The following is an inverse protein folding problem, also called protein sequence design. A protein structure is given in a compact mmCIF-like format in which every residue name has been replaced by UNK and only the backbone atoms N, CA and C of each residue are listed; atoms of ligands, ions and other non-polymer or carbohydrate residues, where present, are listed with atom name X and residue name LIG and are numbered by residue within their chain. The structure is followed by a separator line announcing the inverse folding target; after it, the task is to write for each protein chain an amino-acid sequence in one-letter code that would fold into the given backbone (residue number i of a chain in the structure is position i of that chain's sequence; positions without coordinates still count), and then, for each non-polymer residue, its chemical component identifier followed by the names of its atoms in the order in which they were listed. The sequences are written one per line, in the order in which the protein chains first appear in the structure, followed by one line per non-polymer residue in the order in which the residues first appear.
data_IF_332521506353
#
_entry.id   IF_332521506353
#
_cell.length_a   1.000
_cell.length_b   1.000
_cell.length_c   1.000
_cell.angle_alpha   90.00
_cell.angle_beta   90.00
_cell.angle_gamma   90.00
#
_symmetry.space_group_name_H-M   'P 1'
#
loop_
_entity.id
_entity.type
_entity.pdbx_description
1 polymer ?
#
# COMPACT_ATOMS: atom_id res chain seq x y z
N UNK A 1 -2.63 -18.27 15.18
CA UNK A 1 -1.49 -17.13 15.45
C UNK A 1 -0.84 -16.36 16.38
N UNK A 2 -0.57 -17.12 17.72
CA UNK A 2 -0.52 -16.87 18.47
C UNK A 2 1.22 -16.52 18.33
N UNK A 3 1.70 -17.70 18.03
CA UNK A 3 3.20 -17.46 18.11
C UNK A 3 3.81 -16.95 17.35
N UNK A 4 3.05 -16.29 16.18
CA UNK A 4 3.37 -14.98 15.04
C UNK A 4 3.20 -13.62 15.65
N UNK A 5 2.86 -13.36 16.97
CA UNK A 5 2.30 -12.30 16.89
C UNK A 5 4.18 -11.39 17.37
N UNK A 6 3.99 -9.81 17.12
CA UNK A 6 5.42 -9.31 16.57
C UNK A 6 5.26 -9.16 18.63
N UNK A 7 6.50 -9.07 19.23
CA UNK A 7 7.18 -8.45 20.38
C UNK A 7 6.46 -7.23 20.85
N UNK A 8 5.38 -7.39 22.03
CA UNK A 8 4.65 -6.17 22.27
C UNK A 8 5.95 -4.93 23.00
N UNK A 9 5.57 -4.03 22.24
CA UNK A 9 5.98 -2.59 22.88
C UNK A 9 5.12 -2.03 23.43
N UNK A 10 5.68 -0.91 24.72
CA UNK A 10 4.68 -0.29 25.22
C UNK A 10 5.02 0.81 24.56
N UNK A 11 5.52 1.72 23.96
CA UNK A 11 5.83 2.86 23.74
C UNK A 11 6.32 3.36 22.03
N UNK A 12 6.83 4.41 21.52
CA UNK A 12 7.26 4.43 20.72
C UNK A 12 8.83 4.32 20.58
N UNK A 13 9.61 3.78 19.68
CA UNK A 13 9.05 3.50 18.52
C UNK A 13 8.91 2.02 18.51
N UNK A 14 7.58 2.02 17.77
CA UNK A 14 6.69 0.69 17.99
C UNK A 14 7.13 0.02 16.57
N UNK A 15 7.06 -1.22 16.16
CA UNK A 15 7.63 -2.35 14.79
C UNK A 15 7.36 -1.56 13.31
N UNK A 16 6.21 -0.64 13.96
CA UNK A 16 5.50 -0.45 12.53
C UNK A 16 6.65 1.00 11.98
N UNK A 17 7.14 1.37 12.98
CA UNK A 17 7.62 2.78 12.94
C UNK A 17 8.98 2.27 12.46
N UNK A 18 9.92 1.17 13.05
CA UNK A 18 11.05 0.29 12.57
C UNK A 18 11.07 -0.15 11.13
N UNK A 19 9.92 -0.54 10.97
CA UNK A 19 9.85 -1.03 9.78
C UNK A 19 9.64 -0.31 8.71
N UNK A 20 8.97 0.91 9.04
CA UNK A 20 8.88 1.98 7.88
C UNK A 20 10.21 2.58 7.88
N UNK A 21 11.12 2.85 9.03
CA UNK A 21 12.90 3.51 8.90
C UNK A 21 13.58 2.62 7.89
N UNK A 22 13.35 1.38 7.98
CA UNK A 22 14.52 -0.07 7.05
C UNK A 22 13.60 0.07 6.35
N UNK A 23 12.66 0.23 5.12
CA UNK A 23 11.91 0.24 4.00
C UNK A 23 12.92 0.50 2.88
N UNK A 24 13.75 1.41 3.10
CA UNK A 24 15.02 2.01 2.11
C UNK A 24 15.97 0.37 1.86
N UNK A 25 16.42 -0.13 3.17
CA UNK A 25 17.43 -1.39 2.70
C UNK A 25 16.35 -2.63 2.23
N UNK A 26 15.30 -2.03 2.35
CA UNK A 26 14.74 -3.77 2.08
C UNK A 26 14.36 -3.28 0.33
N UNK A 27 13.71 -2.49 0.29
CA UNK A 27 13.90 -1.86 -1.80
C UNK A 27 15.35 -2.08 -2.51
N UNK A 28 16.83 -1.33 -1.52
CA UNK A 28 17.89 -1.77 -2.07
C UNK A 28 18.35 -3.01 -2.49
N UNK A 29 17.96 -3.93 -1.10
CA UNK A 29 17.97 -5.80 -1.46
C UNK A 29 16.85 -6.22 -2.59
N UNK A 30 15.45 -5.55 -2.43
CA UNK A 30 14.50 -6.38 -3.60
C UNK A 30 15.63 -5.59 -4.92
N UNK A 31 15.43 -4.51 -5.15
CA UNK A 31 16.30 -4.40 -6.49
C UNK A 31 17.34 -5.00 -6.84
N UNK A 32 18.17 -5.31 -6.21
CA UNK A 32 19.66 -5.88 -6.56
C UNK A 32 19.33 -7.75 -6.87
N UNK A 33 17.98 -8.11 -6.17
CA UNK A 33 17.15 -9.38 -6.48
C UNK A 33 16.70 -9.30 -8.04
N UNK A 34 15.65 -8.39 -8.36
CA UNK A 34 15.54 -8.21 -8.90
C UNK A 34 16.14 -8.17 -10.54
N UNK A 35 17.79 -7.28 -10.14
CA UNK A 35 18.43 -7.19 -11.53
C UNK A 35 18.75 -8.49 -11.88
N UNK A 36 18.42 -9.75 -11.23
CA UNK A 36 19.66 -10.83 -11.15
C UNK A 36 17.88 -11.92 -11.64
N UNK A 37 16.50 -11.59 -11.64
CA UNK A 37 15.49 -12.37 -12.02
C UNK A 37 15.93 -12.39 -13.99
N UNK A 38 15.52 -13.60 -14.36
CA UNK A 38 15.29 -13.37 -16.04
C UNK A 38 13.52 -12.96 -16.42
N UNK A 39 13.70 -11.48 -17.06
CA UNK A 39 12.74 -11.11 -17.07
C UNK A 39 11.97 -11.79 -18.30
N UNK A 40 12.47 -12.51 -19.62
CA UNK A 40 11.86 -12.94 -20.42
C UNK A 40 10.57 -14.27 -19.76
N UNK A 41 10.43 -14.18 -18.37
CA UNK A 41 9.49 -15.22 -18.36
C UNK A 41 8.26 -14.23 -17.63
N UNK A 42 8.22 -12.79 -18.20
CA UNK A 42 7.11 -11.75 -18.15
C UNK A 42 6.49 -11.97 -19.82
N UNK A 43 5.18 -12.29 -19.65
CA UNK A 43 4.37 -12.33 -20.93
C UNK A 43 3.07 -11.38 -20.80
N UNK A 44 3.09 -10.64 -22.10
CA UNK A 44 1.49 -10.02 -22.24
C UNK A 44 0.43 -11.03 -22.52
N UNK A 45 -0.47 -10.75 -21.52
CA UNK A 45 -0.73 -9.72 -20.37
C UNK A 45 -0.48 -9.71 -19.43
N UNK A 46 -0.20 -8.84 -18.58
CA UNK A 46 0.28 -8.27 -17.29
C UNK A 46 -1.14 -8.65 -16.48
N UNK A 47 -1.32 -9.59 -15.91
CA UNK A 47 -2.17 -9.54 -14.21
C UNK A 47 -1.63 -9.58 -12.98
N UNK A 48 -1.94 -8.80 -12.04
CA UNK A 48 -1.21 -8.55 -10.73
C UNK A 48 -2.32 -8.97 -9.65
N UNK A 49 -2.26 -9.94 -8.91
CA UNK A 49 -2.69 -9.94 -7.67
C UNK A 49 -2.18 -10.78 -6.65
N UNK A 50 -3.42 -10.31 -5.42
CA UNK A 50 -2.98 -10.46 -4.34
C UNK A 50 -4.54 -9.81 -3.38
N UNK A 51 -3.90 -9.60 -1.95
CA UNK A 51 -4.98 -8.83 -0.77
C UNK A 51 -4.42 -7.68 -0.27
N UNK A 52 -5.52 -6.91 0.30
CA UNK A 52 -4.65 -5.57 0.80
C UNK A 52 -3.59 -5.06 0.33
N UNK A 53 -2.73 -4.89 1.53
CA UNK A 53 -0.98 -4.12 1.39
C UNK A 53 -0.29 -5.09 -0.10
N UNK A 54 -0.57 -6.02 -0.28
CA UNK A 54 0.16 -6.70 -1.26
C UNK A 54 -0.45 -6.47 -2.57
N UNK A 55 -1.84 -6.19 -3.10
CA UNK A 55 -2.12 -5.74 -3.94
C UNK A 55 -2.18 -4.33 -4.52
N UNK A 56 -2.31 -3.78 -3.35
CA UNK A 56 -2.09 -2.10 -3.60
C UNK A 56 -0.82 -2.25 -3.89
N UNK A 57 0.39 -2.29 -3.20
CA UNK A 57 1.52 -2.51 -3.78
C UNK A 57 2.02 -2.90 -5.27
N UNK A 58 1.63 -3.98 -5.85
CA UNK A 58 1.73 -4.52 -6.96
C UNK A 58 0.52 -3.32 -8.14
N UNK A 59 -0.28 -2.84 -7.63
CA UNK A 59 -0.74 -1.82 -7.98
C UNK A 59 0.10 -0.62 -8.74
N UNK A 60 0.23 0.10 -7.60
CA UNK A 60 1.34 1.28 -7.25
C UNK A 60 2.72 1.00 -8.08
N UNK A 61 3.19 -0.40 -8.32
CA UNK A 61 4.59 -0.54 -9.44
C UNK A 61 4.21 -1.06 -10.43
N UNK A 62 3.00 -1.08 -10.54
CA UNK A 62 2.53 -1.36 -12.46
C UNK A 62 1.81 -0.71 -13.25
N UNK A 63 1.23 0.40 -12.79
CA UNK A 63 0.45 1.43 -12.84
C UNK A 63 0.94 2.11 -14.57
N UNK A 64 2.04 2.15 -13.94
CA UNK A 64 2.67 2.84 -15.28
C UNK A 64 3.00 2.42 -16.71
N UNK A 65 2.47 0.83 -16.65
CA UNK A 65 2.16 0.47 -17.85
C UNK A 65 1.36 0.54 -18.28
N UNK A 66 -0.07 0.97 -18.14
CA UNK A 66 -1.11 1.63 -18.79
C UNK A 66 -1.09 2.95 -19.70
N UNK A 67 -0.18 4.11 -18.87
CA UNK A 67 0.32 5.26 -19.35
C UNK A 67 1.19 4.75 -21.16
N UNK A 68 2.00 3.21 -20.91
CA UNK A 68 2.19 3.30 -22.62
C UNK A 68 1.25 2.52 -23.27
N UNK A 69 -0.02 1.95 -22.72
CA UNK A 69 -0.84 1.36 -23.49
C UNK A 69 -0.99 0.09 -23.58
N UNK A 70 0.24 -0.42 -22.65
CA UNK A 70 0.18 -2.02 -22.03
C UNK A 70 -0.85 -2.56 -21.61
N UNK A 71 -0.84 -3.98 -21.99
CA UNK A 71 -1.97 -4.81 -21.54
C UNK A 71 -1.86 -5.06 -20.30
N UNK A 72 -2.29 -4.53 -19.04
CA UNK A 72 -2.25 -5.32 -17.57
C UNK A 72 -3.58 -4.84 -17.12
N UNK A 73 -3.51 -5.16 -15.91
CA UNK A 73 -4.49 -5.30 -15.19
C UNK A 73 -4.19 -5.65 -13.75
N UNK A 74 -5.05 -5.46 -12.55
CA UNK A 74 -5.29 -5.82 -11.21
C UNK A 74 -6.33 -6.56 -10.72
N UNK A 75 -6.45 -7.64 -10.25
CA UNK A 75 -7.64 -8.23 -9.53
C UNK A 75 -7.11 -8.80 -8.27
N UNK A 76 -8.36 -8.73 -7.28
CA UNK A 76 -8.02 -9.17 -6.43
C UNK A 76 -8.18 -10.49 -5.93
N UNK A 77 -7.34 -11.69 -4.92
CA UNK A 77 -7.13 -12.78 -5.41
C UNK A 77 -8.04 -13.34 -5.32
N UNK A 78 -9.45 -13.41 -4.38
CA UNK A 78 -10.73 -13.94 -3.96
C UNK A 78 -11.71 -14.10 -5.17
N UNK A 79 -11.59 -12.66 -5.85
CA UNK A 79 -12.13 -12.64 -7.31
C UNK A 79 -11.30 -13.46 -8.43
N UNK A 80 -10.26 -13.26 -8.65
CA UNK A 80 -9.18 -14.37 -9.66
C UNK A 80 -9.68 -15.43 -9.41
N UNK A 81 -9.90 -15.90 -8.20
CA UNK A 81 -10.28 -17.36 -8.04
C UNK A 81 -11.33 -17.94 -8.20
N UNK A 82 -12.39 -17.05 -8.02
CA UNK A 82 -13.91 -17.21 -8.10
C UNK A 82 -14.79 -16.86 -9.43
N UNK A 83 -14.07 -15.75 -10.02
CA UNK A 83 -15.65 -15.08 -11.05
C UNK A 83 -14.66 -14.52 -12.42
N UNK A 84 -12.99 -14.70 -11.96
CA UNK A 84 -12.25 -14.16 -13.39
C UNK A 84 -11.20 -15.54 -14.20
N UNK A 85 -10.87 -15.57 -15.12
CA UNK A 85 -9.47 -16.06 -15.52
C UNK A 85 -8.52 -15.25 -16.08
N UNK A 86 -7.39 -15.55 -16.32
CA UNK A 86 -5.90 -14.49 -17.04
C UNK A 86 -5.44 -15.69 -17.75
N UNK A 87 -4.61 -14.95 -18.85
CA UNK A 87 -3.74 -15.00 -19.46
C UNK A 87 -2.32 -14.58 -19.49
N UNK A 88 -1.53 -15.24 -20.14
CA UNK A 88 -0.05 -14.14 -20.39
C UNK A 88 0.19 -14.47 -18.89
N UNK A 89 0.58 -13.52 -18.37
CA UNK A 89 1.68 -13.82 -17.24
C UNK A 89 0.60 -13.35 -15.76
N UNK A 90 0.38 -13.94 -14.56
CA UNK A 90 0.41 -13.88 -13.66
C UNK A 90 1.06 -13.16 -12.26
N UNK A 91 1.16 -12.27 -11.96
CA UNK A 91 1.96 -12.07 -10.83
C UNK A 91 0.88 -12.39 -9.43
N UNK A 92 1.41 -13.11 -8.67
CA UNK A 92 0.72 -13.22 -7.13
C UNK A 92 1.63 -12.60 -6.10
N UNK A 93 1.27 -11.98 -5.72
CA UNK A 93 1.98 -10.93 -4.09
C UNK A 93 1.48 -11.51 -2.98
N UNK A 94 2.30 -11.67 -1.84
CA UNK A 94 1.90 -12.24 -0.47
C UNK A 94 2.78 -12.24 0.33
N UNK A 95 2.93 -11.43 1.18
CA UNK A 95 4.28 -11.16 2.06
C UNK A 95 4.19 -11.89 2.66
N UNK A 96 3.91 -13.33 3.71
CA UNK A 96 4.06 -14.42 4.21
C UNK A 96 4.18 -15.44 2.81
N UNK A 97 3.75 -15.27 2.08
CA UNK A 97 3.06 -16.21 0.66
C UNK A 97 2.48 -17.52 1.18
N UNK A 98 1.61 -17.05 2.06
CA UNK A 98 0.64 -18.15 3.13
C UNK A 98 -0.59 -18.03 2.86
N UNK A 99 -1.14 -16.87 2.17
CA UNK A 99 -2.62 -16.40 2.09
C UNK A 99 -3.27 -17.03 1.16
N UNK A 100 -4.24 -17.88 1.71
CA UNK A 100 -4.98 -19.33 1.07
C UNK A 100 -5.24 -18.28 -0.16
N UNK A 101 -6.24 -17.30 -0.60
CA UNK A 101 -7.20 -17.21 -1.52
C UNK A 101 -5.93 -16.57 -2.62
N UNK A 102 -5.45 -15.98 -2.33
CA UNK A 102 -3.61 -15.83 -2.97
C UNK A 102 -3.15 -17.03 -3.76
N UNK A 103 -2.99 -17.94 -2.93
CA UNK A 103 -2.28 -19.50 -3.25
C UNK A 103 -3.21 -20.48 -4.36
N UNK A 104 -4.49 -20.32 -3.87
CA UNK A 104 -5.24 -20.67 -4.62
C UNK A 104 -5.87 -20.06 -5.99
N UNK A 105 -5.81 -19.31 -6.05
CA UNK A 105 -5.82 -18.09 -7.00
C UNK A 105 -4.78 -18.73 -8.30
N UNK A 106 -3.78 -18.55 -7.78
CA UNK A 106 -2.24 -19.11 -8.57
C UNK A 106 -2.18 -20.23 -9.43
N UNK A 107 -2.98 -21.17 -8.22
CA UNK A 107 -3.25 -22.47 -8.62
C UNK A 107 -4.11 -22.76 -9.94
N UNK A 108 -5.09 -21.85 -9.71
CA UNK A 108 -6.69 -22.52 -10.68
C UNK A 108 -5.77 -21.78 -12.04
N UNK A 109 -5.44 -20.65 -11.99
CA UNK A 109 -4.76 -19.29 -13.05
C UNK A 109 -3.79 -20.61 -14.02
N UNK A 110 -2.45 -21.06 -12.95
CA UNK A 110 -1.49 -21.64 -13.45
C UNK A 110 -1.71 -22.86 -14.58
N UNK A 111 -2.73 -23.18 -14.82
CA UNK A 111 -3.61 -24.43 -16.29
C UNK A 111 -3.30 -23.55 -17.53
N UNK A 112 -3.36 -22.09 -17.89
CA UNK A 112 -3.95 -20.94 -19.09
C UNK A 112 -2.72 -20.28 -19.01
N UNK A 113 -1.80 -19.97 -17.76
CA UNK A 113 -0.95 -18.82 -17.85
C UNK A 113 -0.09 -19.08 -16.68
N UNK A 114 1.61 -18.35 -17.42
CA UNK A 114 2.42 -18.09 -16.65
C UNK A 114 2.11 -17.68 -15.53
N UNK A 115 2.61 -17.88 -14.37
CA UNK A 115 2.09 -17.98 -12.92
C UNK A 115 3.72 -17.09 -12.27
N UNK A 116 3.45 -16.20 -11.67
CA UNK A 116 4.96 -15.77 -10.57
C UNK A 116 4.57 -15.79 -9.45
N UNK A 117 5.04 -15.98 -8.28
CA UNK A 117 4.88 -15.47 -7.48
C UNK A 117 5.47 -15.28 -6.51
N UNK A 118 5.54 -13.89 -5.73
CA UNK A 118 6.54 -12.98 -5.36
C UNK A 118 6.51 -12.96 -3.39
N UNK A 119 7.41 -13.44 -2.48
CA UNK A 119 7.04 -13.48 -1.09
C UNK A 119 8.50 -12.81 -0.26
N UNK A 120 8.08 -12.31 0.83
CA UNK A 120 9.29 -12.17 1.60
C UNK A 120 10.04 -13.76 2.03
N UNK A 121 9.48 -14.63 2.09
CA UNK A 121 9.70 -16.09 2.65
C UNK A 121 10.38 -16.91 1.48
N UNK A 122 11.39 -17.47 1.58
CA UNK A 122 11.46 -18.80 0.95
C UNK A 122 10.26 -19.85 1.30
N UNK A 123 10.34 -21.12 0.41
CA UNK A 123 9.29 -22.05 0.60
C UNK A 123 8.37 -22.38 0.75
N UNK A 124 7.60 -21.02 0.63
CA UNK A 124 5.98 -20.68 0.63
C UNK A 124 5.05 -21.59 -0.31
N UNK A 125 3.69 -21.65 0.35
CA UNK A 125 2.93 -22.10 -0.86
C UNK A 125 2.60 -21.18 -1.67
N UNK A 126 2.80 -19.94 -2.06
CA UNK A 126 2.65 -19.31 -3.07
C UNK A 126 3.90 -19.79 -4.38
N UNK A 127 5.24 -19.82 -3.48
CA UNK A 127 5.78 -20.05 -4.53
C UNK A 127 5.76 -21.68 -5.32
N UNK A 128 5.30 -22.56 -4.11
CA UNK A 128 4.99 -23.89 -4.98
C UNK A 128 3.99 -23.95 -5.44
N UNK A 129 2.70 -22.99 -5.57
CA UNK A 129 1.54 -22.78 -6.01
C UNK A 129 2.18 -22.44 -7.74
N UNK A 130 3.15 -21.64 -7.56
CA UNK A 130 3.30 -20.45 -9.36
C UNK A 130 4.47 -21.29 -10.23
N UNK A 131 4.36 -20.90 -11.62
CA UNK A 131 5.54 -21.41 -12.17
C UNK A 131 7.16 -20.91 -11.84
N UNK A 132 7.16 -20.19 -11.09
CA UNK A 132 8.39 -19.03 -11.08
C UNK A 132 7.89 -18.70 -9.57
N UNK A 133 9.03 -18.79 -8.96
CA UNK A 133 9.34 -18.37 -7.20
C UNK A 133 10.14 -17.11 -7.41
N UNK A 134 9.57 -15.70 -7.12
CA UNK A 134 10.86 -15.00 -6.31
C UNK A 134 10.48 -14.34 -5.02
N UNK A 135 12.07 -14.31 -4.51
CA UNK A 135 11.97 -13.86 -2.60
C UNK A 135 12.78 -12.68 -2.62
N UNK A 136 11.75 -11.85 -2.32
CA UNK A 136 12.55 -10.21 -2.23
C UNK A 136 12.45 -9.65 -1.12
N UNK A 137 13.10 -8.51 -0.69
CA UNK A 137 13.40 -7.73 0.29
C UNK A 137 14.83 -8.37 1.11
N UNK A 138 15.22 -7.13 2.18
CA UNK A 138 16.25 -7.88 3.01
C UNK A 138 16.22 -8.83 4.50
N UNK A 139 14.89 -8.49 4.84
CA UNK A 139 14.28 -9.95 5.88
C UNK A 139 12.90 -8.91 5.83
N UNK A 140 11.74 -10.07 6.47
CA UNK A 140 10.46 -9.46 6.62
C UNK A 140 10.14 -8.56 7.10
N UNK A 141 8.98 -8.28 7.23
CA UNK A 141 8.09 -7.14 7.84
C UNK A 141 7.60 -7.62 9.03
N UNK A 142 8.02 -7.48 10.06
CA UNK A 142 7.64 -7.57 11.69
C UNK A 142 6.53 -7.40 11.83
N UNK A 143 5.97 -5.90 11.27
CA UNK A 143 4.64 -5.31 11.27
C UNK A 143 3.63 -6.28 11.49
N UNK A 144 2.48 -6.17 11.81
CA UNK A 144 1.00 -6.33 11.15
C UNK A 144 0.93 -5.74 10.28
N UNK A 145 1.04 -4.11 10.21
CA UNK A 145 0.45 -3.37 8.77
C UNK A 145 1.32 -3.77 7.91
N UNK A 146 2.67 -4.35 7.68
CA UNK A 146 3.15 -4.53 6.70
C UNK A 146 3.54 -3.31 5.80
N UNK A 147 4.37 -2.11 6.41
CA UNK A 147 4.38 -0.58 5.59
C UNK A 147 5.98 -0.91 5.01
N UNK A 148 7.10 -1.85 5.15
CA UNK A 148 7.87 -2.16 4.73
C UNK A 148 7.96 -2.92 3.10
N UNK A 149 6.77 -4.20 3.80
CA UNK A 149 6.81 -4.94 2.37
C UNK A 149 5.80 -4.60 1.05
N UNK A 150 4.92 -3.17 1.84
CA UNK A 150 4.52 -2.59 0.47
C UNK A 150 5.51 -1.91 -0.57
N UNK A 151 6.74 -1.73 0.28
CA UNK A 151 7.73 -0.37 -0.63
C UNK A 151 8.51 -1.56 -1.36
N UNK A 152 8.70 -2.97 -1.06
CA UNK A 152 10.05 -4.09 -0.94
C UNK A 152 8.75 -4.75 -2.77
N UNK A 153 7.29 -4.40 -2.67
CA UNK A 153 6.57 -5.46 -3.37
C UNK A 153 6.40 -4.18 -4.85
N UNK A 154 6.60 -2.93 -4.30
CA UNK A 154 6.30 -1.59 -5.47
C UNK A 154 6.95 -1.89 -6.35
N UNK A 155 8.27 -1.87 -5.63
CA UNK A 155 9.88 -1.46 -6.50
C UNK A 155 9.85 -3.01 -6.99
N UNK A 156 9.42 -4.23 -6.50
CA UNK A 156 9.17 -5.22 -7.10
C UNK A 156 8.97 -5.40 -8.81
N UNK A 157 7.54 -4.77 -8.46
CA UNK A 157 6.82 -4.60 -9.65
C UNK A 157 6.88 -3.78 -10.49
N UNK A 158 7.59 -2.61 -9.76
CA UNK A 158 8.36 -1.79 -10.65
C UNK A 158 9.18 -2.04 -11.84
N UNK A 159 10.70 -2.83 -11.65
CA UNK A 159 11.32 -3.74 -11.58
C UNK A 159 10.71 -4.28 -13.17
N UNK A 160 9.63 -5.22 -12.89
CA UNK A 160 9.15 -6.01 -14.16
C UNK A 160 8.67 -4.72 -14.93
N UNK A 161 7.94 -3.73 -13.86
CA UNK A 161 7.18 -2.86 -15.05
C UNK A 161 8.12 -2.41 -16.12
N UNK A 162 9.57 -1.88 -15.78
CA UNK A 162 10.32 -0.88 -16.53
C UNK A 162 11.46 -2.35 -17.31
N UNK A 163 11.57 -3.01 -17.19
CA UNK A 163 11.52 -4.06 -18.27
C UNK A 163 10.66 -4.31 -19.27
N UNK A 164 9.47 -4.69 -18.86
CA UNK A 164 8.76 -5.02 -19.61
C UNK A 164 7.44 -4.09 -20.32
N UNK A 165 7.67 -2.86 -20.11
CA UNK A 165 7.45 -1.45 -20.79
C UNK A 165 8.75 -0.88 -21.27
N UNK A 166 9.80 -1.53 -21.43
CA UNK A 166 11.06 -0.30 -21.67
C UNK A 166 11.35 0.66 -21.53
N UNK A 167 10.80 0.79 -20.44
CA UNK A 167 10.29 2.74 -19.57
C UNK A 167 12.38 3.16 -19.87
N UNK A 168 12.84 2.65 -19.35
CA UNK A 168 14.08 3.27 -19.03
C UNK A 168 14.74 3.78 -17.96
N UNK A 169 13.84 3.82 -16.88
CA UNK A 169 13.85 4.25 -15.04
C UNK A 169 15.32 3.78 -15.21
N UNK A 170 15.40 5.01 -14.31
CA UNK A 170 17.06 4.75 -12.96
C UNK A 170 16.58 4.47 -11.78
N UNK A 171 16.16 2.76 -11.56
CA UNK A 171 15.56 2.67 -10.45
C UNK A 171 16.48 2.76 -8.70
N UNK A 172 17.47 2.61 -9.49
CA UNK A 172 18.43 2.93 -8.06
C UNK A 172 18.64 4.61 -7.83
N UNK A 173 18.65 5.41 -8.62
CA UNK A 173 17.61 6.77 -8.36
C UNK A 173 16.78 6.99 -7.91
N UNK A 174 15.78 6.24 -8.19
CA UNK A 174 14.66 6.45 -7.60
C UNK A 174 14.67 5.86 -5.74
N UNK A 175 15.44 5.01 -5.85
CA UNK A 175 15.67 4.11 -4.72
C UNK A 175 16.19 5.33 -3.36
N UNK A 176 17.18 5.87 -3.96
CA UNK A 176 17.80 7.22 -3.21
C UNK A 176 17.04 8.61 -3.39
N UNK A 177 16.01 9.00 -4.03
CA UNK A 177 14.74 9.66 -4.15
C UNK A 177 13.69 8.81 -2.58
N UNK A 178 12.98 8.07 -2.71
CA UNK A 178 12.64 7.01 -1.41
C UNK A 178 13.49 7.09 -0.28
N UNK A 179 14.40 7.42 -0.20
CA UNK A 179 15.22 7.38 1.16
C UNK A 179 15.33 8.73 1.49
N UNK A 180 15.17 9.91 0.78
CA UNK A 180 15.04 10.81 1.13
C UNK A 180 13.88 11.40 1.50
N UNK A 181 12.71 10.81 0.69
CA UNK A 181 11.33 10.99 1.20
C UNK A 181 11.40 10.73 2.56
N UNK A 182 11.47 9.36 2.86
CA UNK A 182 11.63 8.66 4.09
C UNK A 182 12.30 9.69 5.01
N UNK A 183 13.72 9.85 5.08
CA UNK A 183 14.59 10.76 6.14
C UNK A 183 13.65 12.36 6.23
N UNK A 184 12.98 12.90 5.14
CA UNK A 184 12.05 14.19 5.10
C UNK A 184 10.88 14.42 5.96
N UNK A 185 10.24 12.92 5.44
CA UNK A 185 8.48 12.70 5.83
C UNK A 185 8.07 12.79 7.35
N UNK A 186 9.16 11.82 8.01
CA UNK A 186 9.04 11.77 9.66
C UNK A 186 8.65 12.95 10.38
N UNK A 187 9.31 14.08 10.83
CA UNK A 187 9.45 15.22 11.75
C UNK A 187 8.12 15.95 11.17
N UNK A 188 7.79 16.39 9.80
CA UNK A 188 6.52 16.86 9.52
C UNK A 188 5.17 16.51 9.83
N UNK A 189 5.25 14.71 9.83
CA UNK A 189 3.70 13.98 9.87
C UNK A 189 3.61 14.27 11.50
N UNK A 190 4.47 13.87 12.06
CA UNK A 190 4.18 13.93 13.60
C UNK A 190 3.65 15.15 14.10
N UNK A 191 4.31 16.25 13.47
CA UNK A 191 3.56 17.56 14.02
C UNK A 191 1.98 17.32 13.05
N UNK A 192 2.12 17.68 11.86
CA UNK A 192 0.60 17.21 11.23
C UNK A 192 -0.18 16.45 12.37
N UNK A 193 0.04 15.04 12.75
CA UNK A 193 -0.54 14.20 13.62
C UNK A 193 -1.32 14.92 14.79
N UNK A 194 -0.38 15.49 15.35
CA UNK A 194 -0.45 16.30 16.62
C UNK A 194 -0.73 17.48 16.35
N UNK A 195 -1.29 18.62 15.51
CA UNK A 195 -2.55 19.68 15.17
C UNK A 195 -3.24 19.05 14.91
N UNK A 196 -3.80 17.99 14.35
CA UNK A 196 -5.27 17.56 13.41
C UNK A 196 -5.86 17.50 14.72
N UNK A 197 -5.52 16.96 15.95
CA UNK A 197 -6.64 16.39 16.88
C UNK A 197 -7.07 14.81 16.33
N UNK A 198 -8.14 14.79 17.91
CA UNK A 198 -8.88 13.37 17.15
C UNK A 198 -10.17 13.34 16.47
N UNK A 199 -10.38 12.67 15.29
CA UNK A 199 -11.49 12.48 14.40
C UNK A 199 -12.03 11.15 14.63
N UNK A 200 -13.62 11.32 13.97
CA UNK A 200 -14.26 9.92 13.90
C UNK A 200 -14.32 8.89 12.55
N UNK A 201 -13.80 9.80 11.66
CA UNK A 201 -14.12 9.50 10.43
C UNK A 201 -13.11 10.14 9.64
N UNK A 202 -12.26 9.18 8.95
CA UNK A 202 -11.19 9.82 7.73
C UNK A 202 -11.81 9.45 6.28
N UNK A 203 -11.94 10.55 5.37
CA UNK A 203 -11.69 10.30 4.20
C UNK A 203 -10.38 10.25 3.46
N UNK A 204 -9.38 9.29 2.92
CA UNK A 204 -8.51 9.67 1.98
C UNK A 204 -8.97 9.30 0.56
N UNK A 205 -8.40 10.39 -0.17
CA UNK A 205 -9.10 10.75 -1.48
C UNK A 205 -7.62 10.71 -2.19
N UNK A 206 -8.02 10.50 -3.42
CA UNK A 206 -6.69 10.50 -4.80
C UNK A 206 -7.73 10.04 -5.87
N UNK A 207 -6.60 10.63 -6.97
CA UNK A 207 -7.59 10.50 -8.21
C UNK A 207 -6.24 9.37 -8.94
N UNK A 208 -7.03 9.01 -9.86
CA UNK A 208 -5.67 8.37 -11.44
C UNK A 208 -4.58 7.19 -10.61
N UNK A 209 -3.55 7.82 -10.96
CA UNK A 209 -2.06 6.90 -9.93
C UNK A 209 -2.15 6.91 -8.28
N UNK A 210 -2.68 8.03 -7.78
CA UNK A 210 -2.83 8.10 -6.72
C UNK A 210 -4.24 7.54 -5.78
N UNK A 211 -5.32 7.45 -6.18
CA UNK A 211 -6.30 6.36 -5.48
C UNK A 211 -5.58 5.27 -5.30
N UNK A 212 -4.22 4.65 -5.15
CA UNK A 212 -3.80 3.30 -4.44
C UNK A 212 -3.36 3.89 -3.34
N UNK A 213 -3.02 4.89 -3.44
CA UNK A 213 -2.48 5.58 -1.84
C UNK A 213 -3.63 5.61 -1.10
N UNK A 214 -4.51 6.34 -1.97
CA UNK A 214 -5.87 6.48 -0.84
C UNK A 214 -6.44 5.37 -0.62
N UNK A 215 -6.46 4.16 -1.18
CA UNK A 215 -6.75 3.16 -0.23
C UNK A 215 -5.98 2.10 0.40
N UNK A 216 -4.61 2.25 0.15
CA UNK A 216 -3.80 2.18 1.21
C UNK A 216 -3.73 2.48 2.41
N UNK A 217 -3.73 3.84 2.30
CA UNK A 217 -3.44 4.78 3.25
C UNK A 217 -5.04 4.96 3.89
N UNK A 218 -5.72 4.76 3.63
CA UNK A 218 -7.27 4.16 4.47
C UNK A 218 -7.14 2.96 5.17
N UNK A 219 -6.33 1.94 4.40
CA UNK A 219 -6.24 1.08 4.90
C UNK A 219 -5.26 0.75 6.29
N UNK A 220 -3.74 1.39 6.18
CA UNK A 220 -3.54 1.58 7.33
C UNK A 220 -3.97 2.68 8.40
N UNK A 221 -4.48 3.66 7.96
CA UNK A 221 -5.06 4.41 9.65
C UNK A 221 -6.58 3.51 10.03
N UNK A 222 -6.98 2.60 9.43
CA UNK A 222 -7.84 1.53 10.19
C UNK A 222 -7.13 0.47 11.19
N UNK A 223 -6.35 0.18 10.26
CA UNK A 223 -5.15 -1.05 11.01
C UNK A 223 -4.68 -0.20 12.22
N UNK A 224 -3.76 0.87 12.26
CA UNK A 224 -3.19 1.06 13.43
C UNK A 224 -4.20 2.21 14.36
N UNK A 225 -5.06 2.78 13.92
CA UNK A 225 -5.72 3.78 15.12
C UNK A 225 -7.25 3.27 15.45
N UNK A 226 -7.61 2.12 14.57
CA UNK A 226 -9.09 1.59 14.67
C UNK A 226 -10.21 2.54 14.40
N UNK A 227 -9.99 3.07 13.99
CA UNK A 227 -10.54 4.79 13.15
C UNK A 227 -10.83 4.53 11.81
N UNK A 228 -12.56 4.70 11.82
CA UNK A 228 -13.10 4.11 10.25
C UNK A 228 -12.33 5.20 9.34
N UNK A 229 -12.24 4.86 8.71
CA UNK A 229 -11.35 5.59 7.36
C UNK A 229 -11.86 4.59 5.68
N UNK A 230 -11.85 5.35 5.02
CA UNK A 230 -12.16 4.85 3.35
C UNK A 230 -11.40 5.59 2.42
N UNK A 231 -10.72 4.70 1.77
CA UNK A 231 -9.74 5.33 0.21
C UNK A 231 -10.78 5.88 -0.39
N UNK A 232 -11.48 6.65 -1.17
CA UNK A 232 -12.57 7.01 -1.88
C UNK A 232 -11.62 7.94 -3.65
N UNK A 233 -12.14 7.63 -4.41
CA UNK A 233 -11.80 8.39 -5.42
C UNK A 233 -11.98 9.49 -5.41
N UNK A 234 -11.18 10.98 -5.86
CA UNK A 234 -11.43 12.05 -5.79
C UNK A 234 -12.84 12.71 -6.05
N UNK A 235 -13.28 12.54 -7.44
CA UNK A 235 -14.33 12.81 -7.49
C UNK A 235 -15.65 12.37 -7.32
N UNK A 236 -15.27 10.60 -7.06
CA UNK A 236 -16.80 9.57 -6.62
C UNK A 236 -17.16 10.48 -4.89
N UNK A 237 -16.07 10.90 -4.21
CA UNK A 237 -16.13 11.35 -2.82
C UNK A 237 -17.71 12.97 -2.59
N UNK A 238 -17.56 13.56 -3.90
CA UNK A 238 -18.68 14.00 -3.91
C UNK A 238 -19.71 13.48 -4.02
N UNK A 239 -19.60 12.16 -4.77
CA UNK A 239 -21.37 11.39 -4.98
C UNK A 239 -22.01 10.36 -3.95
N UNK A 240 -21.84 11.40 -2.75
CA UNK A 240 -22.82 10.63 -1.83
C UNK A 240 -21.95 10.67 -0.41
N UNK A 241 -20.82 10.97 -0.67
CA UNK A 241 -19.65 10.49 0.52
C UNK A 241 -19.83 11.74 1.43
N UNK A 242 -20.13 13.02 1.08
CA UNK A 242 -20.37 14.54 1.40
C UNK A 242 -21.73 14.92 2.41
N UNK A 243 -22.60 13.78 2.20
CA UNK A 243 -23.67 13.65 3.50
C UNK A 243 -23.31 12.85 4.80
N UNK A 244 -21.75 12.38 5.14
CA UNK A 244 -21.87 12.09 6.49
C UNK A 244 -20.75 12.96 7.37
N UNK A 245 -19.97 13.89 6.41
CA UNK A 245 -18.88 14.49 6.85
C UNK A 245 -19.39 15.55 8.05
N UNK A 246 -19.26 16.42 8.86
CA UNK A 246 -19.12 17.04 10.11
C UNK A 246 -17.92 17.49 10.30
N UNK A 247 -17.66 18.53 11.59
CA UNK A 247 -16.36 18.75 12.10
C UNK A 247 -15.69 18.05 12.99
N UNK A 248 -16.04 16.53 12.78
CA UNK A 248 -15.29 15.39 13.54
C UNK A 248 -15.04 14.22 12.02
N UNK A 249 -14.59 14.65 11.44
CA UNK A 249 -14.36 14.46 9.97
C UNK A 249 -13.16 14.45 9.82
N UNK A 250 -11.99 14.12 8.84
CA UNK A 250 -11.06 14.53 8.43
C UNK A 250 -11.11 14.05 6.65
N UNK A 251 -10.29 14.87 5.97
CA UNK A 251 -10.53 14.52 4.46
C UNK A 251 -8.89 14.83 3.99
N UNK A 252 -8.08 13.88 3.78
CA UNK A 252 -6.63 13.49 3.37
C UNK A 252 -6.95 13.55 1.87
N UNK A 253 -6.13 14.25 1.34
CA UNK A 253 -6.37 14.42 -0.24
C UNK A 253 -4.95 14.11 -1.01
N UNK A 254 -4.57 13.27 -1.28
CA UNK A 254 -3.11 13.21 -2.29
C UNK A 254 -3.34 13.68 -3.70
N UNK A 255 -2.61 15.29 -3.72
CA UNK A 255 -3.15 16.02 -4.57
C UNK A 255 -2.08 15.44 -5.96
N UNK A 256 -2.53 15.69 -6.92
CA UNK A 256 -1.36 16.27 -8.14
C UNK A 256 -1.60 17.17 -8.88
N UNK A 257 -1.03 17.43 -10.31
CA UNK A 257 -1.49 19.21 -11.40
C UNK A 257 -2.58 18.96 -11.54
N UNK A 258 -3.19 17.64 -11.97
CA UNK A 258 -4.03 17.49 -13.14
C UNK A 258 -5.37 17.38 -11.73
N UNK A 259 -5.45 17.21 -10.43
CA UNK A 259 -6.17 17.17 -9.84
C UNK A 259 -6.91 18.85 -9.06
N UNK A 260 -5.57 19.35 -9.07
CA UNK A 260 -5.35 20.46 -8.04
C UNK A 260 -6.15 21.55 -8.30
N UNK A 261 -7.45 22.02 -9.23
CA UNK A 261 -8.99 22.75 -9.29
C UNK A 261 -9.31 21.74 -8.34
N UNK A 262 -9.73 20.71 -8.75
CA UNK A 262 -10.98 19.86 -8.19
C UNK A 262 -10.49 19.98 -6.74
N UNK A 263 -9.31 19.63 -5.83
CA UNK A 263 -8.58 19.12 -4.55
C UNK A 263 -9.13 20.80 -4.14
N UNK A 264 -8.93 21.95 -4.94
CA UNK A 264 -9.35 23.24 -4.38
C UNK A 264 -10.64 23.69 -3.71
N UNK A 265 -11.42 22.82 -4.83
CA UNK A 265 -12.87 23.29 -4.49
C UNK A 265 -13.39 22.14 -3.66
N UNK A 266 -12.91 21.05 -3.37
CA UNK A 266 -13.00 20.40 -1.92
C UNK A 266 -12.43 20.80 -0.48
N UNK A 267 -11.33 21.21 -0.68
CA UNK A 267 -10.60 21.83 0.62
C UNK A 267 -12.01 22.94 0.65
N UNK A 268 -12.06 24.26 -0.06
CA UNK A 268 -13.12 25.06 0.49
C UNK A 268 -14.97 24.58 0.64
N UNK A 269 -15.16 23.61 -0.17
CA UNK A 269 -16.06 22.97 0.69
C UNK A 269 -16.45 22.37 2.08
N UNK A 270 -15.35 21.94 2.16
CA UNK A 270 -15.25 21.09 3.43
C UNK A 270 -15.45 22.20 4.64
N UNK A 271 -14.80 23.69 4.34
CA UNK A 271 -14.90 24.72 5.14
C UNK A 271 -16.19 24.60 5.67
N UNK A 272 -17.35 24.46 5.15
CA UNK A 272 -18.87 24.48 5.33
C UNK A 272 -19.80 23.86 6.02
N UNK A 273 -18.77 22.66 6.31
CA UNK A 273 -19.15 21.55 7.17
C UNK A 273 -18.47 21.28 8.28
N UNK A 274 -17.46 22.59 8.64
CA UNK A 274 -16.16 22.16 9.61
C UNK A 274 -15.58 21.13 9.38
N UNK A 275 -15.31 20.56 8.12
CA UNK A 275 -14.74 19.60 8.13
C UNK A 275 -13.25 19.63 7.92
N UNK A 276 -11.94 19.19 8.92
CA UNK A 276 -10.57 19.45 8.83
C UNK A 276 -10.12 18.64 7.67
N UNK A 277 -9.24 19.60 6.79
CA UNK A 277 -8.23 18.61 5.39
C UNK A 277 -6.66 18.92 5.30
N UNK A 278 -6.35 17.59 5.08
CA UNK A 278 -5.35 17.47 4.98
C UNK A 278 -4.75 17.38 3.58
N UNK A 279 -3.40 18.05 2.47
CA UNK A 279 -3.40 17.65 1.74
C UNK A 279 -1.96 17.42 1.47
N UNK A 280 -2.00 16.49 1.02
CA UNK A 280 -0.11 15.99 0.36
C UNK A 280 -0.40 16.50 -1.15
N UNK A 281 0.64 17.26 -1.48
CA UNK A 281 1.15 17.73 -2.47
C UNK A 281 0.69 19.10 -3.04
N UNK A 282 -0.36 19.33 -2.02
CA UNK A 282 -1.24 20.56 -2.71
C UNK A 282 -1.57 21.55 -0.82
N UNK A 283 -2.60 22.52 -1.33
CA UNK A 283 -3.06 23.32 0.27
C UNK A 283 -4.07 22.94 0.78
N UNK A 284 -3.86 22.89 2.18
CA UNK A 284 -5.14 22.40 3.13
C UNK A 284 -5.37 23.38 4.49
N UNK A 285 -5.83 22.78 5.18
CA UNK A 285 -5.36 23.31 6.57
C UNK A 285 -4.82 22.59 7.26
N UNK A 286 -4.27 21.27 6.65
CA UNK A 286 -2.73 20.79 6.84
C UNK A 286 -2.17 20.62 5.42
N UNK A 287 -0.62 20.65 5.23
CA UNK A 287 0.01 20.72 3.84
C UNK A 287 1.59 20.20 4.23
N UNK A 288 1.65 18.97 3.33
CA UNK A 288 2.83 18.59 3.17
C UNK A 288 3.51 18.30 1.53
N UNK A 289 4.50 18.98 1.06
CA UNK A 289 5.24 18.42 -0.08
C UNK A 289 5.83 17.69 -0.10
N UNK A 290 5.75 16.56 -1.09
CA UNK A 290 6.54 15.65 -0.90
C UNK A 290 7.98 16.10 -1.40
N UNK A 291 9.17 16.03 -0.97
CA UNK A 291 10.86 16.75 -1.80
C UNK A 291 10.86 16.50 -2.90
N UNK A 292 10.96 15.00 -3.32
CA UNK A 292 10.88 14.34 -4.53
C UNK A 292 9.94 14.70 -5.57
N UNK A 293 9.81 15.19 -6.74
CA UNK A 293 8.49 14.85 -7.84
C UNK A 293 9.33 13.67 -9.33
N UNK A 294 8.41 12.96 -9.48
CA UNK A 294 8.58 11.53 -10.44
C UNK A 294 7.54 11.88 -11.22
N UNK A 295 7.41 10.90 -12.43
CA UNK A 295 6.14 10.79 -13.02
C UNK A 295 5.30 10.25 -12.27
N UNK A 296 4.02 11.00 -12.72
CA UNK A 296 2.71 10.95 -12.02
C UNK A 296 2.11 9.52 -12.15
N UNK A 297 2.89 8.48 -12.42
CA UNK A 297 2.53 6.87 -12.35
C UNK A 297 3.45 6.12 -11.19
N UNK A 298 4.49 7.30 -11.01
CA UNK A 298 5.65 6.59 -9.82
C UNK A 298 5.06 7.60 -9.20
N UNK A 299 5.10 8.88 -8.95
CA UNK A 299 4.95 9.56 -7.42
C UNK A 299 3.88 8.69 -6.85
N UNK A 300 2.83 7.71 -6.56
CA UNK A 300 2.62 7.24 -5.43
C UNK A 300 2.97 6.57 -4.90
N UNK A 301 4.25 6.03 -5.43
CA UNK A 301 5.14 5.11 -4.37
C UNK A 301 5.90 6.39 -3.33
N UNK A 302 6.00 7.57 -3.78
CA UNK A 302 6.61 8.26 -2.97
C UNK A 302 5.44 8.81 -2.03
N UNK A 303 4.51 9.36 -2.66
CA UNK A 303 3.15 9.63 -1.87
C UNK A 303 2.82 9.34 -0.54
N UNK A 304 2.99 7.39 -0.58
CA UNK A 304 2.70 6.78 0.36
C UNK A 304 3.79 6.78 1.54
N UNK A 305 5.26 7.37 1.24
CA UNK A 305 5.54 7.82 2.39
C UNK A 305 5.26 8.50 3.79
N UNK A 306 4.63 9.72 3.77
CA UNK A 306 4.01 10.91 4.48
C UNK A 306 2.47 10.12 4.77
N UNK A 307 2.22 9.29 3.92
CA UNK A 307 0.83 8.67 4.35
C UNK A 307 1.53 7.65 5.67
N UNK A 308 2.09 6.78 5.56
CA UNK A 308 2.39 5.70 6.41
C UNK A 308 2.79 6.59 8.01
N UNK A 309 3.82 7.28 7.80
CA UNK A 309 4.09 7.87 8.85
C UNK A 309 2.91 8.80 9.85
N UNK A 310 1.67 10.11 8.63
CA UNK A 310 0.37 9.92 9.12
C UNK A 310 0.08 9.06 10.38
N UNK A 311 -0.40 7.93 9.33
CA UNK A 311 -1.12 6.89 9.89
C UNK A 311 -0.60 6.52 11.87
N UNK A 312 0.71 6.51 11.86
CA UNK A 312 1.29 5.46 12.58
C UNK A 312 1.62 6.79 13.88
N UNK A 313 1.97 8.21 13.48
CA UNK A 313 1.42 9.48 14.72
C UNK A 313 0.02 9.43 14.86
N UNK A 314 -0.85 9.32 13.97
CA UNK A 314 -2.27 9.34 15.12
C UNK A 314 -2.69 8.14 15.43
N UNK A 315 -1.54 7.05 15.68
CA UNK A 315 -2.49 6.27 16.55
C UNK A 315 -1.59 6.22 17.76
N UNK A 316 -0.56 6.47 17.90
CA UNK A 316 -0.17 7.32 19.19
C UNK A 316 -0.90 8.37 19.77
N UNK A 317 -1.50 9.05 18.80
CA UNK A 317 -2.61 10.43 19.38
C UNK A 317 -3.20 9.68 19.79
N UNK A 318 -3.75 8.79 19.35
CA UNK A 318 -5.31 8.36 19.89
C UNK A 318 -5.06 6.92 20.66
N UNK A 319 -3.90 6.95 21.12
CA UNK A 319 -3.09 6.26 22.47
C UNK A 319 -3.48 5.07 21.77
N UNK A 320 -3.01 4.15 20.60
CA UNK A 320 -3.28 3.04 19.85
C UNK A 320 -1.77 2.27 19.74
N UNK A 321 -1.26 0.73 20.00
CA UNK A 321 -0.72 0.29 19.58
C UNK A 321 -1.02 -0.34 18.20
N UNK A 322 -0.17 0.58 17.28
CA UNK A 322 0.23 0.15 15.76
C UNK A 322 0.16 -1.11 15.30
N UNK A 323 0.83 -1.82 15.95
CA UNK A 323 1.59 -3.04 16.02
C UNK A 323 0.74 -4.40 16.08
N UNK A 324 -0.61 -4.06 16.54
CA UNK A 324 -1.92 -5.36 16.75
C UNK A 324 -2.29 -5.65 16.24
N UNK A 325 -3.01 -4.68 15.33
CA UNK A 325 -4.32 -4.64 14.60
C UNK A 325 -5.64 -4.61 15.37
N UNK A 326 -5.72 -4.63 16.79
CA UNK A 326 -6.32 -4.75 17.96
C UNK A 326 -6.68 -6.14 18.40
N UNK A 327 -5.47 -6.79 18.53
CA UNK A 327 -5.37 -8.43 18.71
C UNK A 327 -5.36 -8.26 20.25
N UNK A 328 -4.82 -7.52 21.06
CA UNK A 328 -5.00 -7.44 22.28
C UNK A 328 -6.61 -7.39 22.59
N UNK A 329 -7.34 -7.33 22.34
CA UNK A 329 -8.86 -7.50 22.08
C UNK A 329 -9.38 -8.78 21.81
N UNK A 330 -9.58 -10.22 22.45
CA UNK A 330 -9.88 -11.32 22.37
C UNK A 330 -11.69 -11.30 21.45
N UNK A 331 -12.13 -10.63 21.93
CA UNK A 331 -13.16 -10.36 20.27
C UNK A 331 -12.44 -10.47 18.88
N UNK A 332 -11.40 -10.00 18.55
CA UNK A 332 -11.25 -9.52 17.34
C UNK A 332 -9.97 -10.41 16.96
N UNK A 333 -9.28 -11.39 17.79
CA UNK A 333 -8.59 -12.30 17.76
C UNK A 333 -9.76 -13.72 17.38
N UNK A 334 -10.64 -13.51 18.29
CA UNK A 334 -11.38 -15.21 17.73
C UNK A 334 -12.25 -14.72 16.56
N UNK A 335 -12.58 -13.80 16.30
CA UNK A 335 -13.20 -13.20 14.95
C UNK A 335 -11.93 -13.86 13.80
N UNK A 336 -10.82 -13.48 13.92
CA UNK A 336 -9.57 -13.33 13.08
C UNK A 336 -9.30 -15.00 12.69
N UNK A 337 -9.38 -15.78 14.02
CA UNK A 337 -9.23 -17.50 13.93
C UNK A 337 -10.23 -17.85 13.11
N UNK A 338 -11.36 -17.48 12.93
CA UNK A 338 -12.36 -18.25 12.26
C UNK A 338 -12.37 -17.62 10.50
N UNK A 339 -12.52 -16.64 10.58
CA UNK A 339 -11.90 -15.84 8.99
C UNK A 339 -10.71 -16.38 8.25
N UNK A 340 -9.85 -16.83 8.93
CA UNK A 340 -8.04 -17.28 8.74
C UNK A 340 -8.40 -18.25 9.55
N UNK A 341 -8.55 -19.11 9.78
CA UNK A 341 -7.91 -20.57 10.04
C UNK A 341 -6.70 -20.76 10.34
N UNK A 342 -5.57 -22.02 11.10
CA UNK A 342 -4.37 -22.33 11.15
C UNK A 342 -4.37 -22.70 9.33
N UNK A 343 -3.51 -21.85 9.07
CA UNK A 343 -3.02 -22.45 7.30
C UNK A 343 -4.13 -21.72 6.63
N UNK A 344 -4.45 -20.65 6.68
CA UNK A 344 -5.43 -19.58 5.57
C UNK A 344 -4.38 -18.43 5.46
N UNK A 345 -3.07 -18.41 6.50
CA UNK A 345 -2.52 -17.25 6.66
C UNK A 345 -0.80 -17.88 5.71
#
# INVERSE_FOLDING_TARGET
MTDDLPLQRTGHPYIMYDMLRDSYNGVKSTLQIMKKVDMSIFLSPLTVTGNGTALHSGIAGSQILGKKGLQWKSIQAYELEHFHSAEGTVIGISHTGKTKSTVDAMKKVRKNAVTVGISHFGNTPILKASTHGIVIGNSPDQSLCNTKAFFDNAFAMLAISNHFGSLGLDLDNLAEKFRHVLEKADEPMKKMAQSMGKVDRIFVLGSGPNFVVAREGAQKIKESTHVHAEGIELEEFNHGCTSVIDDRSLVIIIDSEEDRPRTKDIVEACRFTGTRTAVINGAGDYSYDVPERMDSYIQPILNMVPVYYLAYYMALQYGVNPDYLRFEDKRYLDYDNVVFPPGAH
#
